data_IF_698203233651
#
_entry.id   IF_698203233651
#
_cell.length_a   1.000
_cell.length_b   1.000
_cell.length_c   1.000
_cell.angle_alpha   90.00
_cell.angle_beta   90.00
_cell.angle_gamma   90.00
#
_symmetry.space_group_name_H-M   'P 1'
#
loop_
_entity.id
_entity.type
_entity.pdbx_description
1 polymer ?
#
# COMPACT_ATOMS: atom_id res chain seq x y z
N UNK A 1 20.11 3.14 7.50
CA UNK A 1 19.31 3.84 9.00
C UNK A 1 18.38 4.48 8.60
N UNK A 2 18.12 5.71 7.62
CA UNK A 2 17.15 6.43 7.85
C UNK A 2 15.75 5.68 6.88
N UNK A 3 16.13 4.95 6.00
CA UNK A 3 15.09 4.21 5.66
C UNK A 3 14.64 3.36 6.46
N UNK A 4 15.03 2.66 7.73
CA UNK A 4 14.00 1.96 8.48
C UNK A 4 13.20 3.01 9.77
N UNK A 5 13.29 4.26 9.68
CA UNK A 5 12.99 5.32 9.99
C UNK A 5 11.35 5.77 9.42
N UNK A 6 11.84 5.60 7.97
CA UNK A 6 10.29 5.65 7.66
C UNK A 6 8.97 4.45 7.51
N UNK A 7 10.44 3.63 7.40
CA UNK A 7 9.16 2.21 7.86
C UNK A 7 8.31 2.22 9.42
N UNK A 8 9.32 2.91 10.22
CA UNK A 8 8.12 2.87 11.08
C UNK A 8 7.49 3.92 10.99
N UNK A 9 7.35 5.21 10.95
CA UNK A 9 6.56 6.37 10.98
C UNK A 9 5.56 5.78 10.23
N UNK A 10 5.65 5.04 8.86
CA UNK A 10 4.56 4.72 8.50
C UNK A 10 3.52 3.35 8.90
N UNK A 11 4.55 2.73 9.69
CA UNK A 11 3.78 1.35 10.29
C UNK A 11 3.03 2.40 11.14
N UNK A 12 3.32 3.17 12.14
CA UNK A 12 2.35 4.30 13.04
C UNK A 12 1.60 5.28 12.73
N UNK A 13 2.00 5.49 11.95
CA UNK A 13 0.33 5.78 10.67
C UNK A 13 -0.14 5.02 10.23
N UNK A 14 -0.34 3.73 9.95
CA UNK A 14 -0.99 2.56 9.24
C UNK A 14 -1.71 1.97 10.69
N UNK A 15 -0.85 1.94 12.04
CA UNK A 15 -1.92 1.59 12.80
C UNK A 15 -2.79 2.60 13.83
N UNK A 16 -2.55 4.06 13.38
CA UNK A 16 -3.18 5.53 13.78
C UNK A 16 -4.30 5.35 13.14
N UNK A 17 -3.84 5.03 11.61
CA UNK A 17 -5.66 5.25 11.03
C UNK A 17 -6.56 4.18 11.12
N UNK A 18 -5.58 2.98 11.44
CA UNK A 18 -6.82 1.79 11.41
C UNK A 18 -7.87 1.95 13.19
N UNK A 19 -7.20 2.87 14.19
CA UNK A 19 -7.92 3.10 15.30
C UNK A 19 -8.93 4.43 14.91
N UNK A 20 -8.41 5.27 14.13
CA UNK A 20 -8.51 6.44 14.00
C UNK A 20 -10.30 7.08 13.25
N UNK A 21 -10.94 5.86 13.07
CA UNK A 21 -12.23 5.94 12.14
C UNK A 21 -12.74 4.98 11.49
N UNK A 22 -13.54 3.76 11.97
CA UNK A 22 -14.28 2.81 11.42
C UNK A 22 -15.25 3.49 10.07
N UNK A 23 -15.88 4.02 10.11
CA UNK A 23 -16.72 5.38 9.34
C UNK A 23 -15.47 6.26 7.55
N UNK A 24 -14.87 5.88 7.90
CA UNK A 24 -13.99 6.55 6.39
C UNK A 24 -13.57 5.00 5.43
N UNK A 25 -13.74 3.92 6.36
CA UNK A 25 -13.66 2.67 6.00
C UNK A 25 -15.01 1.92 5.51
N UNK A 26 -16.03 2.56 6.11
CA UNK A 26 -17.18 1.82 5.38
C UNK A 26 -17.82 2.09 3.78
N UNK A 27 -17.14 3.13 3.69
CA UNK A 27 -16.73 2.80 2.26
C UNK A 27 -16.78 1.85 1.37
N UNK A 28 -15.37 2.05 2.18
CA UNK A 28 -14.13 0.90 0.90
C UNK A 28 -14.63 -0.43 1.91
N UNK A 29 -15.35 -1.01 2.56
CA UNK A 29 -15.61 -2.17 2.96
C UNK A 29 -16.32 -3.16 1.58
N UNK A 30 -17.00 -2.65 0.81
CA UNK A 30 -17.29 -3.29 -0.12
C UNK A 30 -16.30 -3.77 -1.38
N UNK A 31 -15.51 -3.10 -1.33
CA UNK A 31 -14.34 -3.14 -1.91
C UNK A 31 -13.00 -4.04 -1.35
N UNK A 32 -13.30 -4.24 -0.25
CA UNK A 32 -12.46 -4.93 0.62
C UNK A 32 -11.97 -6.55 0.19
N UNK A 33 -13.04 -6.97 -0.27
CA UNK A 33 -12.62 -9.11 -0.72
C UNK A 33 -11.72 -8.72 -2.05
N UNK A 34 -12.22 -8.02 -3.00
CA UNK A 34 -11.59 -7.51 -4.22
C UNK A 34 -10.00 -6.88 -4.59
N UNK A 35 -9.86 -6.05 -3.03
CA UNK A 35 -8.06 -5.62 -2.97
C UNK A 35 -7.42 -6.56 -2.56
N UNK A 36 -8.15 -7.50 -0.99
CA UNK A 36 -7.40 -8.83 -1.15
C UNK A 36 -7.05 -9.83 -1.80
N UNK A 37 -8.33 -10.50 -2.78
CA UNK A 37 -8.11 -11.26 -3.74
C UNK A 37 -6.94 -11.07 -4.51
N UNK A 38 -7.21 -9.50 -5.12
CA UNK A 38 -6.37 -9.18 -6.60
C UNK A 38 -4.62 -8.93 -5.62
N UNK A 39 -4.31 -9.06 -4.39
CA UNK A 39 -3.32 -8.32 -4.10
C UNK A 39 -1.82 -8.91 -4.73
N UNK A 40 -1.91 -10.44 -4.52
CA UNK A 40 -0.96 -11.21 -5.63
C UNK A 40 -0.73 -10.88 -7.37
N UNK A 41 -1.92 -10.14 -7.69
CA UNK A 41 -2.01 -9.72 -9.19
C UNK A 41 -1.07 -8.33 -9.27
N UNK A 42 -1.76 -7.57 -8.11
CA UNK A 42 -1.39 -5.93 -8.14
C UNK A 42 0.40 -6.46 -7.71
N UNK A 43 0.74 -7.13 -7.01
CA UNK A 43 1.84 -7.14 -6.68
C UNK A 43 3.05 -7.66 -7.45
N UNK A 44 2.77 -8.87 -8.44
CA UNK A 44 3.21 -9.17 -9.45
C UNK A 44 3.55 -8.57 -10.72
N UNK A 45 2.20 -7.56 -10.80
CA UNK A 45 2.25 -6.52 -11.70
C UNK A 45 3.44 -5.28 -11.16
N UNK A 46 3.28 -4.42 -10.73
CA UNK A 46 4.12 -3.72 -9.39
C UNK A 46 5.32 -4.46 -9.61
N UNK A 47 5.90 -5.69 -9.63
CA UNK A 47 6.64 -6.23 -9.59
C UNK A 47 7.80 -6.07 -10.62
N UNK A 48 6.86 -6.58 -11.98
CA UNK A 48 7.11 -6.40 -13.02
C UNK A 48 7.57 -4.96 -13.68
N UNK A 49 6.81 -4.28 -13.28
CA UNK A 49 6.98 -2.83 -13.63
C UNK A 49 8.33 -2.11 -13.23
N UNK A 50 8.45 -2.91 -11.81
CA UNK A 50 9.64 -1.97 -11.24
C UNK A 50 10.75 -2.66 -11.84
N UNK A 51 10.93 -4.03 -12.08
CA UNK A 51 12.18 -4.41 -13.30
C UNK A 51 12.00 -3.70 -14.47
N UNK A 52 11.37 -3.38 -15.36
CA UNK A 52 11.14 -2.72 -16.57
C UNK A 52 11.18 -1.42 -16.52
N UNK A 53 11.00 -0.95 -15.17
CA UNK A 53 11.17 0.78 -15.28
C UNK A 53 12.44 0.98 -14.75
N UNK A 54 13.04 2.52 -15.75
CA UNK A 54 14.28 3.25 -15.21
C UNK A 54 14.26 3.67 -14.11
N UNK A 55 15.42 3.74 -13.48
CA UNK A 55 15.30 4.55 -12.25
C UNK A 55 14.72 5.52 -11.60
N UNK A 56 14.42 6.78 -12.45
CA UNK A 56 13.00 7.79 -12.16
C UNK A 56 11.92 7.44 -11.87
N UNK A 57 11.19 6.35 -12.82
CA UNK A 57 10.26 5.45 -12.34
C UNK A 57 9.53 4.23 -11.35
N UNK A 58 11.13 3.57 -11.08
CA UNK A 58 11.05 2.75 -9.71
C UNK A 58 10.92 3.51 -8.80
N UNK A 59 10.60 4.68 -8.48
CA UNK A 59 10.25 5.57 -7.10
C UNK A 59 8.59 5.67 -7.30
N UNK A 60 8.51 5.91 -8.50
CA UNK A 60 6.56 5.93 -9.01
C UNK A 60 5.97 4.85 -8.48
N UNK A 61 6.58 3.82 -8.83
CA UNK A 61 6.11 2.19 -8.69
C UNK A 61 5.99 1.73 -7.50
N UNK A 62 7.31 1.94 -6.50
CA UNK A 62 6.83 1.98 -5.26
C UNK A 62 6.25 2.71 -4.63
N UNK A 63 5.95 3.87 -4.66
CA UNK A 63 5.61 4.90 -4.13
C UNK A 63 3.14 4.26 -4.28
N UNK A 64 3.08 4.20 -5.69
CA UNK A 64 2.34 3.34 -6.16
C UNK A 64 1.94 2.03 -5.42
N UNK A 65 2.58 1.40 -5.56
CA UNK A 65 2.48 0.06 -4.49
C UNK A 65 2.19 0.55 -3.32
N UNK A 66 3.25 1.07 -2.08
CA UNK A 66 3.06 1.45 -0.86
C UNK A 66 1.18 2.03 -0.65
N UNK A 67 1.11 2.43 -1.43
CA UNK A 67 -0.68 3.24 -1.53
C UNK A 67 -1.33 2.17 -1.71
N UNK A 68 -1.02 1.10 -2.23
CA UNK A 68 -1.81 -0.16 -2.62
C UNK A 68 -1.97 -1.05 -1.02
N UNK A 69 0.11 -1.10 -0.69
CA UNK A 69 -0.41 -2.17 0.71
C UNK A 69 -0.74 -1.50 1.81
N UNK A 70 -1.11 0.16 1.75
CA UNK A 70 -1.89 0.54 2.94
C UNK A 70 -3.30 0.22 2.93
N UNK A 71 -3.87 0.46 1.68
CA UNK A 71 -5.20 0.05 1.20
C UNK A 71 -5.15 -1.31 1.68
N UNK A 72 -4.54 -2.51 0.87
CA UNK A 72 -4.56 -3.94 1.63
C UNK A 72 -5.00 -4.18 3.14
N UNK A 73 -3.79 -3.01 4.02
CA UNK A 73 -3.88 -2.74 5.40
C UNK A 73 -4.73 -2.97 6.28
N UNK A 74 -5.19 -1.34 5.70
CA UNK A 74 -6.22 -0.97 6.24
C UNK A 74 -8.01 -2.05 6.00
N UNK A 75 -8.08 -2.44 4.97
CA UNK A 75 -8.76 -3.07 4.58
C UNK A 75 -9.53 -4.61 4.91
#
# INVERSE_FOLDING_TARGET
>A
MRTFGWILVFLGLLLLMREFQPSFLDWLRPYAPYIRDAFWGVTLIAFGLYMLTRRALRRAVLILYLIYLLLYLVV
#
